data_IF_717939196086
#
_entry.id   IF_717939196086
#
_cell.length_a   1.000
_cell.length_b   1.000
_cell.length_c   1.000
_cell.angle_alpha   90.00
_cell.angle_beta   90.00
_cell.angle_gamma   90.00
#
_symmetry.space_group_name_H-M   'P 1'
#
loop_
_entity.id
_entity.type
_entity.pdbx_description
1 polymer ?
#
# COMPACT_ATOMS: atom_id res chain seq x y z
N UNK A 1 9.12 21.89 9.81
CA UNK A 1 9.61 22.60 10.81
C UNK A 1 9.35 23.05 12.04
N UNK A 2 8.04 23.09 12.32
CA UNK A 2 6.84 22.86 13.54
C UNK A 2 7.46 22.38 14.56
N UNK A 3 7.47 21.07 14.05
CA UNK A 3 8.49 19.90 14.99
C UNK A 3 9.70 20.50 15.47
N UNK A 4 10.77 20.72 14.80
CA UNK A 4 11.82 21.47 15.04
C UNK A 4 12.03 22.61 16.07
N UNK A 5 10.97 23.62 16.12
CA UNK A 5 10.63 24.41 17.09
C UNK A 5 10.34 24.35 18.23
N UNK A 6 9.07 23.36 18.12
CA UNK A 6 8.69 23.19 19.32
C UNK A 6 9.31 21.99 20.19
N UNK A 7 10.88 21.15 19.78
CA UNK A 7 11.71 20.47 20.62
C UNK A 7 12.42 21.33 20.90
N UNK A 8 12.54 22.63 20.63
CA UNK A 8 13.49 23.59 21.05
C UNK A 8 12.85 24.50 22.14
N UNK A 9 11.69 24.67 21.86
CA UNK A 9 10.82 24.93 23.21
C UNK A 9 10.17 24.40 24.60
N UNK A 10 10.64 23.02 23.98
CA UNK A 10 9.87 22.17 25.32
C UNK A 10 10.71 22.37 26.21
N UNK A 11 9.72 21.98 27.22
CA UNK A 11 10.51 22.20 28.51
C UNK A 11 9.75 20.90 29.79
N UNK A 12 10.61 20.84 30.79
CA UNK A 12 10.32 19.60 31.63
C UNK A 12 8.88 19.04 32.04
N UNK A 13 8.17 20.21 32.04
CA UNK A 13 6.76 20.47 32.41
C UNK A 13 5.78 20.19 31.03
N UNK A 14 6.38 19.82 30.37
CA UNK A 14 5.69 19.79 28.89
C UNK A 14 5.68 18.37 28.06
N UNK A 15 4.93 17.97 27.25
CA UNK A 15 5.10 16.58 26.39
C UNK A 15 4.16 17.57 24.59
N UNK A 16 5.27 17.39 23.65
CA UNK A 16 5.03 17.46 22.21
C UNK A 16 4.14 15.95 21.90
N UNK A 17 2.87 16.75 21.46
CA UNK A 17 2.22 15.89 20.43
C UNK A 17 2.11 16.18 19.08
N UNK A 18 2.38 14.72 18.30
CA UNK A 18 2.42 14.69 16.76
C UNK A 18 1.24 13.61 16.95
N UNK A 19 0.64 13.93 15.56
CA UNK A 19 -0.62 13.27 15.48
C UNK A 19 -0.40 13.09 13.92
N UNK A 20 -0.23 11.69 13.27
CA UNK A 20 0.46 11.34 11.51
C UNK A 20 0.63 12.55 11.21
N UNK A 21 2.23 12.41 12.01
CA UNK A 21 3.32 13.55 11.37
C UNK A 21 2.96 15.05 11.61
N UNK A 22 1.29 15.34 11.79
CA UNK A 22 0.99 16.43 12.08
C UNK A 22 1.47 17.20 13.25
N UNK A 23 2.24 18.04 13.95
CA UNK A 23 2.49 19.02 15.10
C UNK A 23 1.15 19.66 16.02
N UNK A 24 0.82 19.15 16.92
CA UNK A 24 -0.66 19.38 17.68
C UNK A 24 -0.08 21.02 18.28
N UNK A 25 1.01 20.60 19.48
CA UNK A 25 1.15 21.48 20.36
C UNK A 25 2.37 21.09 21.38
N UNK A 26 2.56 21.78 21.98
CA UNK A 26 2.89 21.76 23.45
C UNK A 26 1.91 21.51 24.82
N UNK A 27 1.92 20.69 24.96
CA UNK A 27 0.54 20.28 26.48
C UNK A 27 1.48 20.54 27.60
N UNK A 28 0.57 20.90 28.70
CA UNK A 28 0.86 20.21 29.93
C UNK A 28 1.25 19.07 30.35
N UNK A 29 2.43 18.77 30.85
CA UNK A 29 3.31 17.72 31.41
C UNK A 29 3.57 17.19 33.08
N UNK A 30 3.77 16.36 32.81
CA UNK A 30 5.39 16.09 34.47
C UNK A 30 6.24 15.41 33.64
N UNK A 31 7.16 16.36 34.49
CA UNK A 31 8.90 15.69 34.26
C UNK A 31 9.44 14.15 33.80
N UNK A 32 7.98 13.21 34.85
CA UNK A 32 7.95 12.01 34.28
C UNK A 32 7.55 11.79 33.33
N UNK A 33 6.82 12.16 32.75
CA UNK A 33 6.21 11.66 31.26
C UNK A 33 7.23 12.07 29.65
N UNK A 34 6.77 11.07 29.14
CA UNK A 34 7.19 11.00 28.05
C UNK A 34 7.31 12.49 27.47
N UNK A 35 8.48 12.87 26.74
CA UNK A 35 8.82 14.50 26.20
C UNK A 35 7.83 14.79 24.89
N UNK A 36 7.98 13.63 24.40
CA UNK A 36 6.88 13.47 23.07
C UNK A 36 6.34 12.37 22.91
N UNK A 37 4.88 12.67 22.45
CA UNK A 37 4.00 11.02 22.34
C UNK A 37 3.74 11.45 20.61
N UNK A 38 3.82 10.13 20.20
CA UNK A 38 3.57 10.18 18.50
C UNK A 38 1.97 9.17 18.16
N UNK A 39 1.24 9.54 17.78
CA UNK A 39 0.21 9.25 17.24
C UNK A 39 -0.72 9.08 16.43
N UNK A 40 -1.34 8.26 15.91
CA UNK A 40 -2.05 8.30 14.57
C UNK A 40 -3.80 9.41 14.99
N UNK A 41 -4.06 9.94 14.38
CA UNK A 41 -5.44 10.19 13.92
C UNK A 41 -6.50 9.18 14.12
N UNK A 42 -7.09 9.29 15.28
CA UNK A 42 -8.81 9.03 14.83
C UNK A 42 -9.73 9.07 15.36
N UNK A 43 -10.49 8.91 14.59
CA UNK A 43 -11.98 9.31 14.35
C UNK A 43 -12.90 8.15 14.58
N UNK A 44 -13.73 8.04 15.88
CA UNK A 44 -14.12 7.00 16.47
C UNK A 44 -15.33 6.95 17.01
N UNK A 45 -16.74 6.29 16.64
CA UNK A 45 -17.96 6.40 17.50
C UNK A 45 -18.74 6.83 16.42
N UNK A 46 -19.85 8.23 16.73
CA UNK A 46 -20.44 9.18 15.70
C UNK A 46 -19.83 9.98 14.65
N UNK A 47 -18.64 9.65 14.65
CA UNK A 47 -17.67 11.06 13.70
C UNK A 47 -17.03 9.88 12.79
N UNK A 48 -17.02 8.86 12.57
CA UNK A 48 -16.08 7.76 11.58
C UNK A 48 -17.13 7.79 10.23
N UNK A 49 -17.14 8.60 9.49
CA UNK A 49 -17.69 8.90 8.54
C UNK A 49 -16.29 9.76 7.35
N UNK A 50 -16.65 9.83 6.50
CA UNK A 50 -16.30 10.84 5.41
C UNK A 50 -16.26 11.70 5.50
N UNK A 51 -17.15 12.65 5.78
CA UNK A 51 -17.56 13.86 5.75
C UNK A 51 -17.14 14.67 7.02
N UNK A 52 -17.21 13.92 7.98
CA UNK A 52 -16.01 14.46 9.33
C UNK A 52 -15.13 14.02 9.14
N UNK A 53 -14.31 13.15 8.69
CA UNK A 53 -12.68 12.98 8.14
C UNK A 53 -12.64 14.47 7.75
N UNK A 54 -12.89 14.71 6.30
CA UNK A 54 -12.99 15.92 5.96
C UNK A 54 -13.12 17.57 6.21
N UNK A 55 -13.86 17.31 7.47
CA UNK A 55 -14.17 18.62 8.07
C UNK A 55 -12.72 18.60 9.43
N UNK A 56 -12.70 17.79 9.86
CA UNK A 56 -11.70 17.36 10.61
C UNK A 56 -10.04 17.88 10.20
N UNK A 57 -9.90 17.36 9.09
CA UNK A 57 -8.74 17.84 8.47
C UNK A 57 -8.38 18.79 7.93
N UNK A 58 -9.54 19.70 7.47
CA UNK A 58 -9.14 21.17 7.03
C UNK A 58 -9.18 21.95 8.54
N UNK A 59 -10.03 21.13 9.22
CA UNK A 59 -9.88 22.21 10.46
C UNK A 59 -8.34 22.13 11.35
N UNK A 60 -7.42 21.09 11.04
CA UNK A 60 -6.31 20.16 11.17
C UNK A 60 -6.22 19.77 12.51
N UNK A 61 -7.78 19.16 13.00
CA UNK A 61 -7.87 18.65 14.10
C UNK A 61 -7.31 16.70 13.97
N UNK A 62 -8.24 16.31 12.66
CA UNK A 62 -7.43 14.95 12.21
C UNK A 62 -6.51 14.93 11.41
N UNK A 63 -5.69 14.27 10.46
CA UNK A 63 -5.18 13.66 9.45
C UNK A 63 -5.00 12.48 9.57
N UNK A 64 -5.34 11.98 8.17
CA UNK A 64 -5.84 11.12 7.61
C UNK A 64 -3.80 10.19 7.31
N UNK A 65 -3.73 9.27 8.18
CA UNK A 65 -2.79 8.93 8.19
C UNK A 65 -2.50 6.86 8.18
N UNK A 66 -2.14 6.30 7.35
CA UNK A 66 -1.52 4.91 7.27
C UNK A 66 -1.07 4.75 8.67
N UNK A 67 -0.95 3.29 9.05
CA UNK A 67 -0.51 2.82 10.33
C UNK A 67 0.70 3.28 10.26
N UNK A 68 1.76 3.05 9.71
CA UNK A 68 2.93 3.54 9.85
C UNK A 68 3.06 5.04 9.46
N UNK A 69 2.53 6.10 8.36
CA UNK A 69 2.78 6.81 8.21
C UNK A 69 2.38 7.81 8.94
N UNK A 70 0.97 7.49 9.97
CA UNK A 70 0.50 8.24 10.74
C UNK A 70 1.71 7.99 12.05
N UNK A 71 2.16 7.38 12.22
CA UNK A 71 3.28 6.83 13.83
C UNK A 71 4.70 7.21 13.46
N UNK A 72 4.16 8.11 12.36
CA UNK A 72 6.10 9.03 11.55
C UNK A 72 6.90 7.81 11.12
N UNK A 73 6.78 7.00 11.39
CA UNK A 73 7.79 5.37 11.33
C UNK A 73 7.98 5.46 9.82
N UNK A 74 6.61 5.78 8.67
CA UNK A 74 6.77 6.07 7.63
C UNK A 74 7.86 6.76 6.91
N UNK A 75 8.68 6.22 6.13
CA UNK A 75 9.51 6.80 5.22
C UNK A 75 9.43 7.03 3.34
N UNK A 76 8.38 6.53 3.41
CA UNK A 76 7.58 6.84 2.04
C UNK A 76 7.16 5.73 1.33
N UNK A 77 6.47 5.25 0.22
CA UNK A 77 6.16 4.57 -0.82
C UNK A 77 7.11 3.45 -0.67
N UNK A 78 8.70 3.51 -0.92
CA UNK A 78 9.99 3.16 -0.70
C UNK A 78 9.89 1.63 0.18
N UNK A 79 9.16 1.68 1.42
CA UNK A 79 9.55 1.31 2.56
C UNK A 79 8.21 -0.42 2.10
N UNK A 80 7.66 0.15 1.57
CA UNK A 80 6.44 -0.84 1.47
C UNK A 80 6.50 -1.24 0.00
N UNK A 81 7.13 -0.88 -1.24
CA UNK A 81 7.78 -1.83 -2.35
C UNK A 81 8.47 -2.38 -1.99
N UNK A 82 9.27 -2.50 -1.07
CA UNK A 82 10.99 -3.15 -0.66
C UNK A 82 10.43 -4.00 -0.02
N UNK A 83 9.22 -3.80 1.13
CA UNK A 83 8.87 -4.70 2.14
C UNK A 83 8.23 -5.63 0.91
N UNK A 84 6.94 -5.56 0.01
CA UNK A 84 6.59 -6.46 -0.84
C UNK A 84 7.40 -7.07 -1.33
N UNK A 85 8.06 -6.44 -2.20
CA UNK A 85 9.38 -7.34 -3.53
C UNK A 85 10.19 -8.28 -2.60
N UNK A 86 10.42 -8.20 -1.18
CA UNK A 86 11.53 -8.85 -0.26
C UNK A 86 10.08 -9.86 -0.11
N UNK A 87 8.91 -9.47 0.11
CA UNK A 87 7.96 -10.83 0.68
C UNK A 87 7.82 -11.65 -0.29
N UNK A 88 6.99 -11.22 -1.49
CA UNK A 88 7.05 -11.95 -2.93
C UNK A 88 7.94 -12.87 -3.45
N UNK A 89 9.42 -12.12 -3.56
CA UNK A 89 10.36 -12.99 -3.48
C UNK A 89 10.54 -14.30 -3.19
N UNK A 90 10.81 -14.16 -1.45
CA UNK A 90 11.04 -15.31 -0.71
C UNK A 90 9.54 -16.12 -0.43
N UNK A 91 8.37 -16.05 -0.48
CA UNK A 91 7.80 -16.78 -1.41
C UNK A 91 8.18 -17.57 -2.35
N UNK A 92 8.43 -17.05 -3.37
CA UNK A 92 8.41 -17.55 -4.44
C UNK A 92 9.41 -18.50 -4.40
N UNK A 93 10.88 -18.30 -3.69
CA UNK A 93 11.76 -18.95 -3.57
C UNK A 93 11.70 -20.18 -2.42
N UNK A 94 10.79 -19.95 -1.42
CA UNK A 94 9.92 -21.24 -0.62
C UNK A 94 9.19 -22.37 -1.34
N UNK A 95 8.26 -21.73 -2.19
CA UNK A 95 7.30 -22.49 -2.15
C UNK A 95 7.22 -22.72 -4.04
N UNK A 96 7.97 -21.77 -5.01
CA UNK A 96 8.60 -22.17 -5.92
C UNK A 96 9.59 -22.82 -6.55
N UNK A 97 10.44 -22.76 -5.93
CA UNK A 97 12.01 -23.48 -5.73
C UNK A 97 12.52 -22.35 -6.13
N UNK A 98 12.50 -21.12 -6.39
CA UNK A 98 13.65 -20.92 -7.19
C UNK A 98 14.77 -19.95 -6.56
N UNK A 99 15.40 -20.51 -7.57
CA UNK A 99 17.22 -19.76 -6.30
C UNK A 99 17.33 -18.93 -5.90
N UNK A 100 18.82 -18.86 -5.05
CA UNK A 100 18.71 -17.43 -4.31
C UNK A 100 19.03 -15.99 -5.26
N UNK A 101 19.60 -16.58 -5.98
CA UNK A 101 19.91 -15.24 -6.90
C UNK A 101 18.93 -15.09 -8.39
N UNK A 102 17.87 -15.75 -8.29
CA UNK A 102 16.76 -15.80 -9.22
C UNK A 102 15.93 -14.61 -8.52
N UNK A 103 14.57 -14.76 -9.69
CA UNK A 103 13.94 -13.59 -9.77
C UNK A 103 12.13 -14.59 -10.15
N UNK A 104 10.83 -13.63 -10.10
CA UNK A 104 9.67 -13.94 -10.15
C UNK A 104 9.49 -14.15 -11.81
N UNK A 105 10.49 -14.11 -12.68
CA UNK A 105 10.28 -14.35 -14.38
C UNK A 105 9.38 -15.53 -14.85
N UNK A 106 8.47 -15.19 -15.16
CA UNK A 106 7.05 -16.64 -15.46
C UNK A 106 6.89 -17.27 -14.51
N UNK A 107 6.27 -16.06 -13.37
CA UNK A 107 5.72 -17.03 -12.51
C UNK A 107 4.30 -14.97 -12.13
N UNK A 108 3.45 -15.80 -11.42
CA UNK A 108 1.97 -14.83 -11.70
C UNK A 108 2.07 -14.49 -10.06
N UNK A 109 1.83 -13.06 -9.99
CA UNK A 109 1.63 -12.74 -8.67
C UNK A 109 0.27 -11.95 -8.67
N UNK A 110 -0.88 -12.44 -8.02
CA UNK A 110 -2.13 -11.57 -7.86
C UNK A 110 -2.78 -11.06 -6.70
N UNK A 111 -3.49 -9.89 -6.43
CA UNK A 111 -3.49 -9.55 -5.34
C UNK A 111 -4.36 -8.37 -5.37
N UNK A 112 -5.43 -7.81 -4.67
CA UNK A 112 -5.88 -6.80 -4.62
C UNK A 112 -5.95 -5.49 -4.53
N UNK A 113 -6.29 -4.15 -4.43
CA UNK A 113 -6.15 -3.04 -3.78
C UNK A 113 -5.16 -1.66 -4.49
N UNK A 114 -5.24 -1.12 -5.03
CA UNK A 114 -4.71 0.02 -5.29
C UNK A 114 -4.44 1.64 -4.50
N UNK A 115 -4.80 1.25 -3.37
CA UNK A 115 -4.89 2.41 -2.49
C UNK A 115 -3.13 3.10 -1.98
N UNK A 116 -3.19 3.41 -0.96
CA UNK A 116 -2.20 4.07 -0.35
C UNK A 116 -0.68 3.42 -0.18
N UNK A 117 -1.31 1.72 0.31
CA UNK A 117 -0.36 0.43 0.55
C UNK A 117 -0.41 0.02 -0.41
N UNK A 118 -1.59 -1.03 -0.70
CA UNK A 118 -1.36 -1.88 -1.45
C UNK A 118 -0.85 -1.66 -3.07
N UNK A 119 -1.21 -0.14 -3.36
CA UNK A 119 -0.86 0.60 -4.94
C UNK A 119 0.83 0.25 -4.58
N UNK A 120 1.34 0.00 -4.05
CA UNK A 120 3.15 -0.43 -4.00
C UNK A 120 3.42 -1.77 -4.82
N UNK A 121 2.23 -2.57 -4.40
CA UNK A 121 2.60 -4.07 -4.99
C UNK A 121 3.03 -4.17 -6.72
N UNK A 122 2.16 -3.46 -7.50
CA UNK A 122 2.63 -3.55 -8.65
C UNK A 122 4.16 -2.82 -9.58
N UNK A 123 4.66 -2.20 -8.60
CA UNK A 123 5.81 -2.00 -8.62
C UNK A 123 6.70 -3.08 -8.10
N UNK A 124 6.12 -3.29 -6.74
CA UNK A 124 7.14 -4.79 -6.17
C UNK A 124 7.13 -5.98 -7.35
N UNK A 125 5.99 -6.29 -7.84
CA UNK A 125 5.67 -7.09 -8.49
C UNK A 125 7.13 -6.64 -9.46
N UNK A 126 7.09 -5.76 -10.19
CA UNK A 126 7.82 -5.46 -11.63
C UNK A 126 9.08 -5.33 -11.66
N UNK A 127 9.52 -5.18 -10.34
CA UNK A 127 10.89 -5.06 -9.83
C UNK A 127 11.38 -6.60 -9.60
N UNK A 128 10.47 -7.24 -9.14
CA UNK A 128 10.61 -8.86 -9.00
C UNK A 128 10.64 -9.66 -10.28
N UNK A 129 10.19 -9.01 -11.80
CA UNK A 129 10.04 -9.96 -12.43
C UNK A 129 9.00 -10.21 -12.96
N UNK A 130 7.71 -10.49 -11.73
CA UNK A 130 6.22 -11.22 -11.83
C UNK A 130 5.80 -10.54 -13.09
N UNK A 131 4.72 -11.25 -13.26
CA UNK A 131 3.55 -10.76 -14.08
C UNK A 131 2.27 -10.70 -12.81
N UNK A 132 2.16 -9.41 -12.63
CA UNK A 132 1.55 -8.88 -11.76
C UNK A 132 0.07 -8.18 -11.87
N UNK A 133 -1.44 -9.07 -11.65
CA UNK A 133 -2.47 -8.51 -11.77
C UNK A 133 -2.85 -8.11 -10.39
N UNK A 134 -3.73 -6.81 -10.48
CA UNK A 134 -4.40 -6.47 -9.10
C UNK A 134 -5.51 -5.81 -9.75
N UNK A 135 -6.02 -6.54 -8.71
CA UNK A 135 -8.00 -6.06 -9.05
C UNK A 135 -8.09 -4.85 -7.76
N UNK A 136 -8.91 -3.95 -8.52
CA UNK A 136 -9.37 -2.63 -8.25
C UNK A 136 -10.72 -2.28 -8.33
N UNK A 137 -11.51 -1.75 -7.24
CA UNK A 137 -13.09 -1.48 -7.81
C UNK A 137 -13.40 0.32 -8.10
N UNK A 138 -12.03 0.75 -7.35
CA UNK A 138 -11.81 2.39 -7.91
C UNK A 138 -10.95 2.91 -8.84
N UNK A 139 -11.49 3.49 -9.56
CA UNK A 139 -10.95 3.95 -11.11
C UNK A 139 -9.81 4.53 -10.91
N UNK A 140 -10.56 5.52 -9.88
CA UNK A 140 -9.25 6.48 -9.46
C UNK A 140 -8.12 6.11 -9.01
N UNK A 141 -8.19 5.29 -8.01
CA UNK A 141 -6.96 4.42 -7.85
C UNK A 141 -6.15 4.11 -8.74
N UNK A 142 -6.70 3.14 -9.08
CA UNK A 142 -6.17 2.71 -10.61
C UNK A 142 -5.30 3.71 -11.87
N UNK A 143 -6.22 4.48 -11.70
CA UNK A 143 -6.06 6.11 -12.70
C UNK A 143 -4.55 6.44 -12.43
N UNK A 144 -4.77 6.48 -10.62
CA UNK A 144 -3.28 7.23 -9.92
C UNK A 144 -2.25 6.64 -9.97
N UNK A 145 -2.63 5.10 -10.12
CA UNK A 145 -1.12 4.26 -9.99
C UNK A 145 -0.82 3.99 -11.39
N UNK A 146 -1.35 4.21 -12.31
CA UNK A 146 -1.01 4.03 -13.68
C UNK A 146 -0.30 5.39 -13.86
N UNK A 147 -0.66 6.90 -13.62
CA UNK A 147 0.36 7.70 -14.06
C UNK A 147 1.40 8.16 -12.87
N UNK A 148 1.06 6.94 -12.28
CA UNK A 148 2.55 7.34 -11.24
C UNK A 148 4.08 7.01 -11.91
N UNK A 149 3.27 5.79 -12.70
CA UNK A 149 3.92 4.51 -13.52
C UNK A 149 4.54 3.13 -12.91
N UNK A 150 3.15 2.93 -11.76
CA UNK A 150 3.39 1.81 -10.72
C UNK A 150 2.53 0.57 -11.57
N UNK A 151 1.76 0.71 -12.40
CA UNK A 151 1.21 0.14 -13.00
C UNK A 151 0.97 -0.13 -14.82
N UNK A 152 1.37 -0.42 -15.52
CA UNK A 152 2.06 -0.36 -16.68
C UNK A 152 0.41 -0.41 -18.04
N UNK A 153 -0.89 -1.42 -17.34
CA UNK A 153 -2.20 -1.63 -18.24
C UNK A 153 -2.85 -1.17 -17.12
N UNK A 154 -4.28 -0.78 -17.71
CA UNK A 154 -5.87 -0.94 -17.11
C UNK A 154 -6.36 -1.58 -18.14
N UNK A 155 -6.88 -2.78 -17.41
CA UNK A 155 -7.92 -3.24 -18.15
C UNK A 155 -9.46 -4.18 -17.31
N UNK A 156 -10.41 -3.99 -18.13
CA UNK A 156 -11.71 -4.55 -17.70
C UNK A 156 -11.97 -5.61 -17.82
N UNK A 157 -11.86 -6.46 -18.72
CA UNK A 157 -11.43 -7.73 -19.56
C UNK A 157 -10.66 -8.17 -19.07
N UNK A 158 -11.75 -9.61 -18.39
CA UNK A 158 -10.54 -11.14 -17.77
C UNK A 158 -9.86 -11.48 -18.63
N UNK A 159 -10.70 -12.52 -19.77
CA UNK A 159 -9.85 -12.69 -20.61
C UNK A 159 -9.05 -11.88 -21.26
N UNK A 160 -8.92 -10.73 -21.98
CA UNK A 160 -7.66 -10.06 -22.64
C UNK A 160 -6.53 -10.09 -21.15
N UNK A 161 -6.60 -9.93 -19.99
CA UNK A 161 -6.06 -10.00 -18.96
C UNK A 161 -5.44 -10.93 -19.32
N UNK A 162 -5.87 -12.73 -18.86
CA UNK A 162 -5.70 -13.80 -18.71
C UNK A 162 -4.90 -14.13 -19.71
N UNK A 163 -5.20 -13.72 -21.01
CA UNK A 163 -4.35 -13.78 -22.56
C UNK A 163 -2.85 -13.24 -22.72
N UNK A 164 -2.87 -11.53 -22.07
CA UNK A 164 -2.25 -10.91 -21.96
C UNK A 164 -0.91 -11.57 -20.88
N UNK A 165 -1.36 -12.16 -19.68
CA UNK A 165 -0.91 -13.11 -18.63
C UNK A 165 -0.13 -13.62 -19.16
N UNK A 166 -0.49 -14.47 -19.89
CA UNK A 166 0.35 -15.71 -20.17
C UNK A 166 1.22 -15.50 -21.18
N UNK A 167 1.32 -14.76 -22.16
CA UNK A 167 1.69 -14.28 -23.47
C UNK A 167 2.82 -13.51 -22.59
N UNK A 168 2.86 -12.73 -21.43
CA UNK A 168 4.15 -12.56 -20.93
C UNK A 168 4.95 -13.66 -19.63
N UNK A 169 4.34 -14.14 -19.08
CA UNK A 169 5.10 -15.34 -18.60
C UNK A 169 5.73 -16.02 -19.84
N UNK A 170 5.05 -16.51 -20.43
CA UNK A 170 6.07 -17.44 -21.80
C UNK A 170 6.99 -16.73 -22.20
N UNK A 171 7.10 -15.47 -22.57
CA UNK A 171 8.16 -14.57 -22.53
C UNK A 171 9.07 -13.83 -21.66
N UNK A 172 8.50 -14.79 -20.14
CA UNK A 172 9.26 -14.25 -18.77
C UNK A 172 9.16 -12.66 -18.89
N UNK A 173 8.69 -12.05 -19.10
CA UNK A 173 8.41 -10.66 -19.31
C UNK A 173 7.64 -10.19 -18.27
N UNK A 174 8.18 -9.02 -17.23
CA UNK A 174 7.28 -8.44 -16.00
C UNK A 174 6.03 -7.62 -17.29
N UNK A 175 5.18 -7.71 -16.47
CA UNK A 175 4.16 -6.70 -16.65
C UNK A 175 3.11 -6.14 -15.21
N UNK A 176 2.76 -5.34 -14.77
CA UNK A 176 1.69 -4.89 -13.72
C UNK A 176 0.45 -4.47 -14.57
N UNK A 177 -0.47 -4.92 -14.25
CA UNK A 177 -1.81 -5.15 -15.10
C UNK A 177 -2.67 -4.95 -13.89
N UNK A 178 -3.83 -3.82 -13.88
CA UNK A 178 -4.54 -3.12 -13.21
C UNK A 178 -6.14 -4.11 -13.77
N UNK A 179 -6.58 -4.27 -13.10
CA UNK A 179 -8.12 -5.25 -13.51
C UNK A 179 -9.26 -4.09 -12.33
N UNK A 180 -10.27 -3.43 -13.28
CA UNK A 180 -10.87 -2.55 -12.94
C UNK A 180 -12.41 -3.66 -12.60
N UNK A 181 -12.03 -3.78 -11.33
CA UNK A 181 -13.40 -4.77 -10.57
C UNK A 181 -12.88 -5.54 -9.61
N UNK A 182 -13.99 -6.28 -9.45
CA UNK A 182 -13.66 -7.67 -7.72
C UNK A 182 -12.75 -8.35 -8.03
N UNK A 183 -12.11 -8.78 -7.00
CA UNK A 183 -11.22 -9.57 -6.78
C UNK A 183 -12.04 -11.38 -7.17
N UNK A 184 -12.82 -10.80 -5.97
CA UNK A 184 -13.86 -12.31 -6.25
C UNK A 184 -13.80 -12.62 -7.79
N UNK A 185 -14.32 -11.92 -8.41
CA UNK A 185 -14.81 -12.00 -9.95
C UNK A 185 -13.38 -12.56 -10.65
N UNK A 186 -12.23 -12.02 -10.48
CA UNK A 186 -10.93 -12.11 -10.91
C UNK A 186 -10.71 -14.20 -10.56
N UNK A 187 -10.78 -14.25 -9.40
CA UNK A 187 -10.78 -15.40 -8.68
C UNK A 187 -11.13 -16.74 -9.26
N UNK A 188 -12.61 -16.29 -9.11
CA UNK A 188 -13.68 -17.21 -9.98
C UNK A 188 -13.11 -17.37 -11.44
N UNK A 189 -13.05 -16.51 -12.30
CA UNK A 189 -12.63 -16.42 -13.69
C UNK A 189 -11.76 -17.43 -13.51
N UNK A 190 -9.98 -17.36 -13.26
CA UNK A 190 -9.37 -17.94 -12.85
C UNK A 190 -9.26 -19.67 -12.31
N UNK A 191 -10.28 -19.90 -11.81
CA UNK A 191 -10.98 -21.15 -11.16
C UNK A 191 -11.59 -21.65 -12.55
N UNK A 192 -12.36 -21.18 -13.18
CA UNK A 192 -13.20 -21.61 -14.17
C UNK A 192 -12.33 -21.82 -15.56
N UNK A 193 -11.63 -21.03 -15.97
CA UNK A 193 -10.61 -20.84 -17.08
C UNK A 193 -9.12 -21.77 -16.95
N UNK A 194 -9.07 -22.30 -15.22
CA UNK A 194 -8.24 -22.96 -15.44
C UNK A 194 -6.61 -21.81 -15.72
N UNK A 195 -6.89 -21.03 -15.16
CA UNK A 195 -5.57 -19.84 -15.02
C UNK A 195 -4.95 -19.77 -13.77
N UNK A 196 -3.59 -20.64 -13.75
CA UNK A 196 -2.41 -20.40 -13.06
C UNK A 196 -2.59 -19.27 -11.68
N UNK A 197 -2.35 -19.55 -10.92
CA UNK A 197 -1.51 -18.11 -9.77
C UNK A 197 -0.56 -18.81 -8.87
N UNK A 198 0.15 -18.44 -8.98
CA UNK A 198 1.61 -18.64 -8.39
C UNK A 198 1.52 -18.31 -7.03
N UNK A 199 1.44 -16.79 -6.77
CA UNK A 199 1.19 -16.42 -5.78
C UNK A 199 -0.08 -15.21 -5.64
N UNK A 200 -0.32 -15.81 -4.50
CA UNK A 200 -1.37 -14.69 -4.17
C UNK A 200 -2.04 -14.08 -2.65
N UNK A 201 -2.06 -12.85 -3.08
CA UNK A 201 -2.13 -12.03 -1.91
C UNK A 201 -3.70 -11.04 -1.94
N UNK A 202 -4.09 -10.55 -0.21
CA UNK A 202 -5.08 -9.38 -0.61
C UNK A 202 -4.48 -8.08 0.55
N UNK A 203 -4.64 -6.94 -0.17
CA UNK A 203 -4.73 -5.65 0.64
C UNK A 203 -5.42 -4.75 0.25
N UNK A 204 -6.72 -5.22 0.17
CA UNK A 204 -7.78 -4.15 0.54
C UNK A 204 -8.30 -3.56 2.07
N UNK A 205 -8.81 -2.49 1.97
CA UNK A 205 -9.02 -1.74 3.22
C UNK A 205 -10.33 -1.08 2.73
#
# INVERSE_FOLDING_TARGET
RLIKKYLEELTEDQTLVVESGHPLGLFPSKPTAPRVIITNALMVGMYDNLDDWEIAEEMGVANYGQMTAGGWMYIGPQGIVHGTFNTILNAGRKELGIPQDGDLAGHTFVSSGLGGMSGAQPKAANIANAVGIFAEVDLSRIETRHDQGWVDVIMDDIDEIFKLANEKIAAKESISIAYHGNIVDLLEAAVEKNFHIDLLSDQTS
#
